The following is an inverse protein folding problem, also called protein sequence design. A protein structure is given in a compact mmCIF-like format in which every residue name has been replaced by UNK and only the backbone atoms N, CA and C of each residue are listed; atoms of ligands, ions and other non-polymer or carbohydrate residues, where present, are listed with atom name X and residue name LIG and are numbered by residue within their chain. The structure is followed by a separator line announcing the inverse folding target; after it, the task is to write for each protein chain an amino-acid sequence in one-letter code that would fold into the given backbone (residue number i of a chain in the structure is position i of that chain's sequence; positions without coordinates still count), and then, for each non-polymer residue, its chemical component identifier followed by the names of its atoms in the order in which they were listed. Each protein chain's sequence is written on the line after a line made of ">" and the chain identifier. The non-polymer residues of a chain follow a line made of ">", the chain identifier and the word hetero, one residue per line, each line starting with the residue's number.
data_IF_076818790352
#
_entry.id   IF_076818790352
#
_cell.length_a   1.000
_cell.length_b   1.000
_cell.length_c   1.000
_cell.angle_alpha   90.00
_cell.angle_beta   90.00
_cell.angle_gamma   90.00
#
_symmetry.space_group_name_H-M   'P 1'
#
loop_
_entity.id
_entity.type
_entity.pdbx_description
1 polymer ?
#
# COMPACT_ATOMS: atom_id res chain seq x y z
N UNK A 1 -15.23 -3.41 -0.89
CA UNK A 1 -14.33 -4.18 0.27
C UNK A 1 -12.71 -5.14 -0.89
N UNK A 2 -13.26 -5.40 -1.81
CA UNK A 2 -12.57 -6.06 -2.70
C UNK A 2 -11.38 -5.62 -2.80
N UNK A 3 -11.31 -4.35 -4.04
CA UNK A 3 -10.06 -3.52 -3.84
C UNK A 3 -9.35 -2.94 -2.82
N UNK A 4 -9.74 -2.86 -1.60
CA UNK A 4 -8.86 -2.54 -0.69
C UNK A 4 -8.08 -3.96 0.35
N UNK A 5 -9.30 -4.79 0.39
CA UNK A 5 -8.68 -6.10 0.43
C UNK A 5 -7.33 -7.13 -0.29
N UNK A 6 -7.13 -6.65 -1.20
CA UNK A 6 -6.35 -6.82 -2.81
C UNK A 6 -5.19 -6.35 -1.85
N UNK A 7 -5.42 -4.62 -1.88
CA UNK A 7 -4.14 -3.74 -1.52
C UNK A 7 -3.54 -4.12 -0.47
N UNK A 8 -4.41 -4.16 0.63
CA UNK A 8 -3.76 -4.74 1.87
C UNK A 8 -2.78 -6.30 1.95
N UNK A 9 -3.53 -6.88 1.10
CA UNK A 9 -3.09 -8.48 1.13
C UNK A 9 -1.35 -7.93 0.21
N UNK A 10 -1.39 -7.41 -0.92
CA UNK A 10 -0.19 -7.10 -1.94
C UNK A 10 0.60 -6.17 -0.97
N UNK A 11 0.47 -5.10 -0.04
CA UNK A 11 1.50 -4.35 0.56
C UNK A 11 1.90 -4.92 2.28
N UNK A 12 1.33 -5.72 2.31
CA UNK A 12 1.55 -6.36 3.76
C UNK A 12 1.89 -7.63 3.35
N UNK A 13 2.17 -8.28 2.51
CA UNK A 13 2.56 -9.40 1.67
C UNK A 13 3.56 -10.04 1.19
N UNK A 14 3.86 -8.53 0.19
CA UNK A 14 5.16 -8.20 -0.53
C UNK A 14 6.21 -7.75 0.53
N UNK A 15 7.99 -8.02 0.34
CA UNK A 15 8.91 -7.61 0.72
C UNK A 15 8.88 -6.03 0.65
N UNK A 16 9.04 -5.02 1.32
CA UNK A 16 9.56 -3.71 1.19
C UNK A 16 10.40 -3.32 -0.19
N UNK A 17 11.41 -3.96 -0.26
CA UNK A 17 12.34 -3.92 -1.27
C UNK A 17 11.87 -4.22 -3.28
N UNK A 18 10.83 -5.32 -2.41
CA UNK A 18 10.01 -5.74 -3.99
C UNK A 18 9.04 -3.99 -4.48
N UNK A 19 8.52 -3.38 -3.02
CA UNK A 19 7.62 -2.30 -3.48
C UNK A 19 8.84 -1.28 -3.95
N UNK A 20 10.31 -1.02 -3.64
CA UNK A 20 10.82 0.24 -4.45
C UNK A 20 11.28 -0.42 -5.43
N UNK A 21 11.50 -1.63 -5.34
CA UNK A 21 12.13 -2.40 -7.03
C UNK A 21 11.17 -1.69 -8.01
N UNK A 22 9.71 -2.49 -7.92
CA UNK A 22 8.67 -2.07 -8.36
C UNK A 22 8.42 -0.56 -9.07
N UNK A 23 8.68 0.24 -7.85
CA UNK A 23 8.37 1.64 -7.91
C UNK A 23 9.55 2.31 -8.90
N UNK A 24 11.06 1.73 -8.72
CA UNK A 24 11.67 2.24 -9.88
C UNK A 24 11.75 1.93 -11.07
N UNK A 25 11.84 0.45 -11.25
CA UNK A 25 11.95 0.15 -12.65
C UNK A 25 10.61 -0.44 -13.29
N UNK A 26 9.43 -0.59 -12.89
CA UNK A 26 8.20 0.03 -13.46
C UNK A 26 7.88 0.75 -14.42
N UNK A 27 8.39 2.46 -13.92
CA UNK A 27 8.21 3.23 -15.29
C UNK A 27 8.85 3.36 -16.37
N UNK A 28 10.17 2.64 -15.88
CA UNK A 28 11.18 2.57 -16.91
C UNK A 28 10.60 1.51 -18.28
N UNK A 29 9.54 0.58 -18.18
CA UNK A 29 8.87 0.10 -19.14
C UNK A 29 8.08 1.04 -19.86
N UNK A 30 7.33 1.97 -19.92
CA UNK A 30 6.55 2.46 -20.05
C UNK A 30 7.13 4.12 -21.03
N UNK A 31 7.44 4.16 -22.06
CA UNK A 31 8.11 5.76 -22.61
C UNK A 31 6.88 6.79 -22.36
N UNK A 32 5.76 6.15 -22.17
CA UNK A 32 4.83 7.51 -22.33
C UNK A 32 4.37 7.90 -20.75
N UNK A 33 5.90 6.79 -19.63
CA UNK A 33 5.53 7.89 -18.53
C UNK A 33 7.03 9.39 -18.38
N UNK A 34 7.83 8.84 -19.32
CA UNK A 34 8.86 9.80 -19.43
C UNK A 34 8.81 11.29 -20.16
N UNK A 35 7.38 11.26 -20.73
CA UNK A 35 7.00 12.14 -21.62
C UNK A 35 6.50 12.98 -20.22
N UNK A 36 6.09 12.45 -19.09
CA UNK A 36 5.68 13.36 -18.03
C UNK A 36 6.61 14.21 -16.67
N UNK A 37 7.27 15.25 -17.01
CA UNK A 37 8.46 15.57 -16.32
C UNK A 37 7.87 15.20 -15.13
N UNK A 38 6.81 15.97 -14.52
CA UNK A 38 6.89 16.15 -13.05
C UNK A 38 6.61 14.80 -12.50
N UNK A 39 6.63 13.20 -13.04
CA UNK A 39 6.54 11.90 -12.71
C UNK A 39 7.89 11.73 -12.66
N UNK A 40 8.19 11.70 -14.18
CA UNK A 40 9.71 11.35 -14.47
C UNK A 40 10.84 11.35 -13.36
N UNK A 41 10.63 13.12 -12.60
CA UNK A 41 11.60 13.78 -11.74
C UNK A 41 11.16 12.67 -10.34
N UNK A 42 10.05 12.74 -10.19
CA UNK A 42 9.64 11.70 -8.43
C UNK A 42 10.33 10.14 -8.92
N UNK A 43 10.43 10.02 -10.05
CA UNK A 43 11.03 8.46 -10.23
C UNK A 43 12.23 8.26 -9.95
N UNK A 44 13.02 9.58 -10.84
CA UNK A 44 14.35 9.57 -11.28
C UNK A 44 15.15 9.64 -10.00
N UNK A 45 14.60 10.03 -8.95
CA UNK A 45 15.03 10.04 -7.42
C UNK A 45 14.54 9.11 -6.40
N UNK A 46 15.68 8.21 -6.40
CA UNK A 46 15.49 6.70 -5.36
C UNK A 46 15.15 7.51 -4.23
N UNK A 47 15.39 8.51 -3.62
CA UNK A 47 14.82 8.41 -2.39
C UNK A 47 13.47 8.68 -2.31
N UNK A 48 12.78 9.56 -3.14
CA UNK A 48 11.64 9.97 -3.36
C UNK A 48 10.51 8.04 -3.51
N UNK A 49 11.37 7.90 -4.45
CA UNK A 49 10.62 6.13 -5.01
C UNK A 49 10.51 5.59 -3.32
N UNK A 50 11.44 5.23 -2.93
CA UNK A 50 11.48 4.25 -1.35
C UNK A 50 10.60 5.49 -0.41
N UNK A 51 10.29 6.56 -0.15
CA UNK A 51 9.17 7.28 0.29
C UNK A 51 7.97 6.95 0.42
N UNK A 52 7.51 6.78 -1.33
CA UNK A 52 6.23 6.60 -2.01
C UNK A 52 6.11 5.15 -1.19
N UNK A 53 6.83 4.23 -1.56
CA UNK A 53 7.44 2.61 -0.98
C UNK A 53 6.57 2.27 0.37
N UNK A 54 7.52 3.02 1.40
CA UNK A 54 7.36 3.17 2.52
C UNK A 54 5.78 3.88 3.05
N UNK A 55 5.47 4.80 2.64
CA UNK A 55 4.07 5.43 2.60
C UNK A 55 3.13 4.52 2.36
N UNK A 56 3.00 3.91 1.27
CA UNK A 56 2.40 2.54 1.16
C UNK A 56 1.99 1.32 1.71
N UNK A 57 2.99 1.48 2.17
CA UNK A 57 3.64 -0.07 3.21
C UNK A 57 2.86 0.95 4.79
N UNK A 58 3.17 1.81 4.93
CA UNK A 58 2.63 2.46 6.38
C UNK A 58 0.77 2.57 6.23
N UNK A 59 0.58 2.86 5.02
CA UNK A 59 -0.80 3.22 5.15
C UNK A 59 -1.59 1.61 4.94
N UNK A 60 -1.06 0.33 4.45
CA UNK A 60 -1.55 -0.99 4.07
C UNK A 60 -1.20 -1.11 5.88
N UNK A 61 -0.30 -0.82 6.37
CA UNK A 61 -0.39 -1.59 7.75
C UNK A 61 -1.27 -0.47 8.69
N UNK A 62 -1.67 0.39 8.99
CA UNK A 62 -2.41 1.20 9.33
C UNK A 62 -3.84 1.35 8.93
N UNK A 63 -4.36 0.63 7.89
CA UNK A 63 -5.67 0.29 7.46
C UNK A 63 -5.53 -1.09 8.15
N UNK A 64 -5.15 -1.93 7.88
CA UNK A 64 -5.29 -3.60 8.61
C UNK A 64 -5.63 -3.06 10.76
N UNK A 65 -4.70 -2.57 10.95
CA UNK A 65 -4.66 -2.01 12.64
C UNK A 65 -6.14 -1.36 12.81
N UNK A 66 -6.47 -0.16 11.78
CA UNK A 66 -8.01 -0.30 12.47
C UNK A 66 -8.87 -1.04 12.27
N UNK A 67 -8.61 -1.84 10.99
CA UNK A 67 -9.70 -2.91 11.21
C UNK A 67 -9.94 -3.83 12.12
N UNK A 68 -8.40 -4.31 12.40
CA UNK A 68 -8.44 -5.28 13.56
C UNK A 68 -8.66 -5.13 15.05
N UNK A 69 -8.69 -3.41 14.89
CA UNK A 69 -9.30 -2.57 16.33
C UNK A 69 -10.47 -2.69 16.40
N UNK A 70 -11.13 -2.37 15.29
CA UNK A 70 -12.79 -2.06 14.89
C UNK A 70 -13.31 -3.13 15.41
N UNK A 71 -12.99 -4.46 14.90
CA UNK A 71 -13.57 -5.72 15.24
C UNK A 71 -13.27 -6.00 16.27
N UNK A 72 -12.06 -5.82 17.41
CA UNK A 72 -11.76 -5.91 18.82
C UNK A 72 -12.61 -5.14 19.53
N UNK A 73 -13.08 -4.01 19.22
CA UNK A 73 -14.26 -2.84 20.14
C UNK A 73 -15.44 -3.61 20.38
N UNK A 74 -15.82 -4.09 18.86
CA UNK A 74 -16.91 -4.52 18.63
C UNK A 74 -17.29 -5.46 19.48
N UNK A 75 -15.97 -6.75 19.72
CA UNK A 75 -16.28 -7.94 20.49
C UNK A 75 -16.19 -7.41 21.86
N UNK A 76 -15.59 -6.55 22.45
CA UNK A 76 -15.26 -6.16 23.51
C UNK A 76 -17.43 -5.25 24.06
N UNK A 77 -17.63 -4.78 23.20
CA UNK A 77 -19.20 -3.80 23.19
C UNK A 77 -20.27 -5.07 23.16
N UNK A 78 -19.92 -6.21 22.89
CA UNK A 78 -21.28 -7.48 22.94
C UNK A 78 -21.75 -7.30 21.36
N UNK A 79 -21.44 -6.65 20.56
CA UNK A 79 -22.39 -6.32 19.58
C UNK A 79 -21.80 -8.13 18.22
N UNK A 80 -23.22 -8.12 17.81
CA UNK A 80 -22.78 -9.03 16.97
C UNK A 80 -22.01 -8.62 15.75
N UNK A 81 -20.39 -9.27 15.94
CA UNK A 81 -19.58 -9.41 14.87
C UNK A 81 -20.28 -10.68 13.87
N UNK A 82 -19.82 -10.05 12.17
CA UNK A 82 -20.54 -10.88 11.41
C UNK A 82 -19.41 -11.71 11.56
N UNK A 83 -19.96 -13.54 10.91
CA UNK A 83 -18.83 -14.27 10.93
C UNK A 83 -18.03 -14.32 9.45
N UNK A 84 -17.83 -13.04 8.78
CA UNK A 84 -17.04 -13.32 7.71
C UNK A 84 -16.33 -12.27 8.21
N UNK A 85 -16.16 -11.06 8.82
CA UNK A 85 -15.58 -10.36 9.16
C UNK A 85 -14.16 -10.58 10.10
#
# INVERSE_FOLDING_TARGET
>A
MWLVRGYITLFTGTPLLVQIFLIYYGPGQFPTLQEYPALWHLLSEPWLCALIALSLNSAAYTTQLFTVQFVRSRKVSGSPVAPWE
#
